data_IF_718787630176
#
_entry.id   IF_718787630176
#
_cell.length_a   1.000
_cell.length_b   1.000
_cell.length_c   1.000
_cell.angle_alpha   90.00
_cell.angle_beta   90.00
_cell.angle_gamma   90.00
#
_symmetry.space_group_name_H-M   'P 1'
#
loop_
_entity.id
_entity.type
_entity.pdbx_description
1 polymer ?
#
# COMPACT_ATOMS: atom_id res chain seq x y z
N UNK A 1 40.32 96.87 -37.01
CA UNK A 1 39.11 96.24 -37.31
C UNK A 1 39.49 94.59 -37.62
N UNK A 2 40.31 94.13 -38.56
CA UNK A 2 40.43 92.81 -38.65
C UNK A 2 41.06 92.20 -37.64
N UNK A 3 41.95 92.69 -36.91
CA UNK A 3 42.71 92.15 -35.46
C UNK A 3 41.08 91.54 -34.36
N UNK A 4 40.10 92.28 -34.38
CA UNK A 4 38.76 92.30 -33.47
C UNK A 4 38.29 91.36 -34.00
N UNK A 5 37.78 91.06 -35.20
CA UNK A 5 37.40 90.19 -35.93
C UNK A 5 37.95 88.90 -35.92
N UNK A 6 39.39 88.81 -36.01
CA UNK A 6 39.99 87.48 -36.08
C UNK A 6 39.52 86.57 -34.05
N UNK A 7 40.04 87.90 -33.55
CA UNK A 7 40.20 87.41 -31.76
C UNK A 7 38.83 86.86 -31.98
N UNK A 8 37.57 87.23 -32.15
CA UNK A 8 36.26 87.05 -31.77
C UNK A 8 36.23 85.70 -32.59
N UNK A 9 36.65 85.60 -33.87
CA UNK A 9 35.69 83.79 -34.78
C UNK A 9 36.88 82.80 -33.90
N UNK A 10 38.75 83.43 -33.23
CA UNK A 10 39.01 82.44 -32.29
C UNK A 10 38.59 82.29 -31.18
N UNK A 11 37.71 82.97 -30.16
CA UNK A 11 37.34 82.49 -29.20
C UNK A 11 36.13 81.98 -29.56
N UNK A 12 35.21 82.19 -30.95
CA UNK A 12 34.04 81.45 -31.20
C UNK A 12 34.28 80.05 -31.42
N UNK A 13 35.59 79.64 -32.25
CA UNK A 13 35.80 78.31 -32.34
C UNK A 13 36.07 77.70 -31.20
N UNK A 14 37.43 78.62 -30.45
CA UNK A 14 37.84 77.60 -28.99
C UNK A 14 36.77 77.13 -28.00
N UNK A 15 35.56 77.79 -27.95
CA UNK A 15 34.05 77.75 -27.28
C UNK A 15 33.27 76.67 -27.75
N UNK A 16 33.50 76.54 -29.15
CA UNK A 16 32.69 75.84 -29.83
C UNK A 16 33.49 74.08 -29.80
N UNK A 17 34.61 74.35 -30.08
CA UNK A 17 35.76 72.90 -29.54
C UNK A 17 35.38 72.55 -28.85
N UNK A 18 35.30 73.21 -27.01
CA UNK A 18 35.34 72.61 -25.98
C UNK A 18 33.65 72.28 -25.63
N UNK A 19 33.13 72.47 -26.96
CA UNK A 19 31.47 72.00 -26.61
C UNK A 19 31.67 70.83 -27.06
N UNK A 20 32.26 70.74 -28.15
CA UNK A 20 31.63 69.48 -29.05
C UNK A 20 32.58 68.14 -27.95
N UNK A 21 34.06 68.67 -27.64
CA UNK A 21 34.80 67.30 -27.10
C UNK A 21 33.92 67.55 -25.76
N UNK A 22 33.28 68.21 -24.92
CA UNK A 22 32.49 67.93 -23.82
C UNK A 22 31.00 66.63 -24.58
N UNK A 23 30.85 67.31 -25.65
CA UNK A 23 29.33 66.38 -26.04
C UNK A 23 30.10 64.83 -26.26
N UNK A 24 31.46 64.59 -26.91
CA UNK A 24 32.19 63.75 -27.26
C UNK A 24 32.24 62.29 -25.72
N UNK A 25 32.67 63.66 -24.72
CA UNK A 25 33.07 62.70 -23.43
C UNK A 25 31.38 62.44 -22.98
N UNK A 26 30.48 63.58 -22.95
CA UNK A 26 28.78 62.96 -22.46
C UNK A 26 28.75 61.40 -23.63
N UNK A 27 28.67 61.67 -24.89
CA UNK A 27 28.39 60.73 -25.47
C UNK A 27 29.36 59.05 -25.75
N UNK A 28 30.48 59.56 -25.15
CA UNK A 28 31.54 58.41 -24.90
C UNK A 28 31.38 57.58 -23.14
N UNK A 29 30.69 58.25 -22.40
CA UNK A 29 30.04 57.80 -20.97
C UNK A 29 28.86 57.26 -21.03
N UNK A 30 28.10 57.35 -22.08
CA UNK A 30 26.56 57.22 -22.11
C UNK A 30 27.04 56.22 -23.09
N UNK A 31 27.45 55.60 -23.86
CA UNK A 31 27.57 54.62 -25.01
C UNK A 31 28.28 53.18 -23.71
N UNK A 32 28.89 53.17 -23.11
CA UNK A 32 30.02 53.04 -21.62
C UNK A 32 29.00 52.66 -21.23
N UNK A 33 27.70 52.92 -20.32
CA UNK A 33 27.13 53.13 -19.93
C UNK A 33 26.05 52.23 -20.40
N UNK A 34 25.80 52.38 -21.48
CA UNK A 34 24.91 51.20 -22.37
C UNK A 34 25.48 49.55 -22.66
N UNK A 35 27.32 49.68 -22.69
CA UNK A 35 27.28 48.38 -22.85
C UNK A 35 27.90 47.78 -21.78
N UNK A 36 27.66 48.46 -20.64
CA UNK A 36 27.67 47.59 -19.33
C UNK A 36 26.42 47.31 -19.02
N UNK A 37 25.31 47.53 -19.04
CA UNK A 37 23.53 47.80 -18.86
C UNK A 37 23.51 46.41 -20.31
N UNK A 38 24.19 46.69 -20.90
CA UNK A 38 23.60 45.28 -22.08
C UNK A 38 24.69 43.61 -21.72
N UNK A 39 25.38 44.00 -21.48
CA UNK A 39 26.64 42.77 -20.73
C UNK A 39 25.51 42.24 -19.45
N UNK A 40 25.02 43.14 -18.27
CA UNK A 40 24.60 42.59 -17.49
C UNK A 40 23.55 42.16 -17.18
N UNK A 41 22.79 42.72 -18.23
CA UNK A 41 20.91 42.06 -18.98
C UNK A 41 21.18 40.47 -19.87
N UNK A 42 22.52 40.31 -20.79
CA UNK A 42 22.47 39.17 -21.40
C UNK A 42 23.26 38.33 -20.32
N UNK A 43 24.61 38.72 -19.52
CA UNK A 43 24.48 37.87 -18.33
C UNK A 43 23.20 36.87 -17.63
N UNK A 44 22.31 37.92 -17.19
CA UNK A 44 21.18 37.66 -16.65
C UNK A 44 20.29 37.11 -17.45
N UNK A 45 20.36 36.76 -18.37
CA UNK A 45 19.64 36.18 -19.26
C UNK A 45 20.17 35.49 -19.45
N UNK A 46 20.77 34.96 -19.59
CA UNK A 46 21.57 33.64 -19.84
C UNK A 46 22.21 32.50 -18.60
N UNK A 47 22.19 33.38 -17.60
CA UNK A 47 21.53 32.77 -15.98
C UNK A 47 20.61 32.45 -15.86
N UNK A 48 19.72 33.27 -16.20
CA UNK A 48 17.86 32.60 -15.99
C UNK A 48 17.85 31.89 -17.04
N UNK A 49 18.29 31.82 -18.43
CA UNK A 49 18.33 30.13 -19.12
C UNK A 49 18.43 28.89 -18.75
N UNK A 50 20.07 28.70 -18.41
CA UNK A 50 20.35 28.04 -17.91
C UNK A 50 19.43 27.28 -16.16
N UNK A 51 19.28 28.54 -15.63
CA UNK A 51 17.80 27.61 -14.34
C UNK A 51 16.96 27.40 -14.56
N UNK A 52 16.37 27.66 -15.56
CA UNK A 52 15.18 27.15 -16.47
C UNK A 52 15.19 25.70 -16.74
N UNK A 53 16.58 25.57 -17.82
CA UNK A 53 16.63 24.54 -18.37
C UNK A 53 17.35 23.03 -17.13
N UNK A 54 17.92 23.89 -16.14
CA UNK A 54 18.54 22.78 -14.97
C UNK A 54 16.92 22.62 -14.46
N UNK A 55 16.00 23.35 -14.12
CA UNK A 55 14.75 22.93 -13.10
C UNK A 55 13.75 22.32 -13.98
N UNK A 56 13.59 22.44 -15.27
CA UNK A 56 13.15 21.50 -16.56
C UNK A 56 13.50 20.07 -16.46
N UNK A 57 15.40 20.18 -16.65
CA UNK A 57 15.59 19.00 -16.20
C UNK A 57 15.29 17.90 -14.71
N UNK A 58 15.30 19.03 -13.34
CA UNK A 58 14.79 18.07 -12.40
C UNK A 58 13.10 17.55 -12.46
N UNK A 59 12.44 18.51 -13.01
CA UNK A 59 10.88 18.02 -13.45
C UNK A 59 10.90 16.74 -13.52
N UNK A 60 11.78 16.73 -15.03
CA UNK A 60 11.56 15.44 -15.47
C UNK A 60 12.15 14.41 -15.29
N UNK A 61 13.37 14.65 -14.34
CA UNK A 61 13.52 13.36 -13.56
C UNK A 61 12.76 13.03 -12.40
N UNK A 62 12.28 14.28 -11.78
CA UNK A 62 11.39 13.76 -10.83
C UNK A 62 9.86 13.39 -11.23
N UNK A 63 9.51 13.35 -12.48
CA UNK A 63 8.13 12.92 -12.59
C UNK A 63 8.56 11.47 -13.06
N UNK A 64 9.46 10.94 -13.55
CA UNK A 64 10.08 9.89 -13.91
C UNK A 64 10.33 8.57 -12.74
N UNK A 65 10.96 9.25 -11.93
CA UNK A 65 10.84 8.67 -10.96
C UNK A 65 9.50 8.62 -10.02
N UNK A 66 8.46 9.43 -9.90
CA UNK A 66 7.55 9.14 -9.51
C UNK A 66 6.33 8.78 -10.05
N UNK A 67 7.01 8.61 -11.37
CA UNK A 67 5.75 7.48 -12.16
C UNK A 67 6.64 6.04 -12.07
N UNK A 68 7.40 5.49 -11.73
CA UNK A 68 8.26 4.58 -11.36
C UNK A 68 8.25 3.81 -9.70
N UNK A 69 7.98 4.83 -8.82
CA UNK A 69 7.54 4.80 -7.56
C UNK A 69 5.92 4.43 -7.42
N UNK A 70 5.09 5.27 -8.34
CA UNK A 70 3.69 4.49 -8.40
C UNK A 70 3.94 3.30 -9.12
N UNK A 71 4.02 3.05 -9.97
CA UNK A 71 4.50 1.41 -10.56
C UNK A 71 4.74 0.00 -9.26
N UNK A 72 5.77 0.69 -9.01
CA UNK A 72 5.96 -0.12 -7.66
C UNK A 72 5.11 -0.64 -7.08
N UNK A 73 4.90 0.47 -6.51
CA UNK A 73 3.53 0.61 -5.13
C UNK A 73 2.56 0.04 -5.82
N UNK A 74 2.06 -0.08 -6.89
CA UNK A 74 1.17 -0.78 -7.42
C UNK A 74 1.62 -2.22 -7.62
N UNK A 75 2.21 -2.98 -7.76
CA UNK A 75 2.75 -3.90 -7.63
C UNK A 75 2.84 -4.64 -6.42
N UNK A 76 3.53 -4.01 -5.57
CA UNK A 76 3.86 -3.96 -3.95
C UNK A 76 1.93 -4.65 -3.46
N UNK A 77 1.29 -3.71 -3.57
CA UNK A 77 -0.46 -3.93 -3.19
C UNK A 77 -0.76 -4.37 -4.13
N UNK A 78 -0.84 -4.75 -4.99
CA UNK A 78 -1.20 -6.53 -5.76
C UNK A 78 -0.52 -8.12 -4.88
N UNK A 79 0.55 -7.75 -4.93
CA UNK A 79 1.08 -8.53 -4.12
C UNK A 79 0.51 -9.10 -2.80
N UNK A 80 0.66 -7.72 -1.70
CA UNK A 80 0.04 -7.67 -0.81
C UNK A 80 -1.24 -8.47 -0.48
N UNK A 81 -2.28 -8.29 -1.58
CA UNK A 81 -3.56 -9.01 -1.46
C UNK A 81 -3.11 -10.52 -2.08
N UNK A 82 -2.94 -10.70 -2.72
CA UNK A 82 -2.66 -12.07 -3.08
C UNK A 82 -1.89 -12.73 -2.20
N UNK A 83 -1.13 -12.37 -1.04
CA UNK A 83 -0.39 -12.77 0.17
C UNK A 83 -1.53 -13.08 0.83
N UNK A 84 -2.54 -11.92 1.38
CA UNK A 84 -3.37 -12.05 2.03
C UNK A 84 -4.89 -13.25 1.54
N UNK A 85 -4.77 -13.59 0.40
CA UNK A 85 -5.82 -14.43 0.10
C UNK A 85 -5.52 -15.63 -0.13
N UNK A 86 -4.15 -15.81 -0.31
CA UNK A 86 -3.56 -17.21 -0.03
C UNK A 86 -3.39 -17.56 1.53
N UNK A 87 -2.99 -16.55 2.19
CA UNK A 87 -2.87 -16.97 3.86
C UNK A 87 -4.70 -17.23 4.16
N UNK A 88 -5.63 -16.52 3.71
CA UNK A 88 -6.87 -16.94 4.08
C UNK A 88 -7.20 -18.16 3.62
N UNK A 89 -7.09 -18.68 2.46
CA UNK A 89 -7.00 -19.60 2.05
C UNK A 89 -6.58 -21.16 2.75
N UNK A 90 -5.17 -21.18 3.18
CA UNK A 90 -4.29 -22.04 4.17
C UNK A 90 -5.58 -21.85 5.44
N UNK A 91 -5.74 -20.78 5.83
CA UNK A 91 -6.27 -20.90 7.61
C UNK A 91 -7.83 -21.54 7.06
N UNK A 92 -8.58 -21.86 5.83
CA UNK A 92 -9.50 -22.21 5.94
C UNK A 92 -9.44 -23.48 5.55
N UNK A 93 -8.55 -23.86 4.84
CA UNK A 93 -7.65 -24.97 4.48
C UNK A 93 -7.89 -26.06 5.89
N UNK A 94 -6.95 -25.28 6.63
CA UNK A 94 -6.05 -25.88 8.03
C UNK A 94 -7.26 -26.14 9.09
N UNK A 95 -8.42 -25.09 8.94
CA UNK A 95 -9.64 -25.35 10.17
C UNK A 95 -10.17 -26.77 9.24
N UNK A 96 -10.63 -26.90 7.57
CA UNK A 96 -11.70 -27.80 7.11
C UNK A 96 -10.67 -29.36 7.67
N UNK A 97 -9.40 -29.59 7.62
CA UNK A 97 -8.45 -30.66 8.11
C UNK A 97 -8.72 -30.81 9.47
N UNK A 98 -8.45 -30.09 9.85
CA UNK A 98 -8.58 -29.89 11.71
C UNK A 98 -10.12 -30.54 11.96
N UNK A 99 -10.86 -29.98 11.44
CA UNK A 99 -12.49 -30.09 11.37
C UNK A 99 -12.79 -31.97 11.23
N UNK A 100 -11.88 -32.18 9.74
CA UNK A 100 -12.21 -33.61 9.20
C UNK A 100 -11.37 -34.43 10.51
N UNK A 101 -10.22 -34.42 10.70
CA UNK A 101 -9.47 -34.79 11.52
C UNK A 101 -10.32 -34.92 13.12
N UNK A 102 -10.83 -34.07 13.53
CA UNK A 102 -11.40 -34.19 14.88
C UNK A 102 -12.72 -35.26 15.04
N UNK A 103 -13.34 -35.61 13.80
CA UNK A 103 -14.60 -36.20 13.36
C UNK A 103 -13.97 -37.78 13.30
N UNK A 104 -12.62 -37.97 12.66
CA UNK A 104 -12.05 -39.34 12.37
C UNK A 104 -11.28 -40.04 14.06
N UNK A 105 -11.39 -39.04 15.06
CA UNK A 105 -10.99 -39.50 16.04
C UNK A 105 -12.01 -39.76 17.11
N UNK A 106 -13.40 -40.17 16.80
CA UNK A 106 -14.46 -40.23 17.57
C UNK A 106 -14.91 -41.88 16.74
N UNK A 107 -15.43 -42.24 17.79
CA UNK A 107 -16.40 -43.43 17.41
C UNK A 107 -17.51 -43.19 18.77
N UNK A 108 -18.93 -43.83 17.99
CA UNK A 108 -19.97 -43.19 18.48
C UNK A 108 -20.40 -44.95 19.15
N UNK A 109 -21.03 -44.74 20.79
CA UNK A 109 -21.21 -46.20 21.55
C UNK A 109 -22.86 -45.64 21.51
N UNK A 110 -23.48 -46.35 20.93
CA UNK A 110 -24.65 -47.32 21.97
C UNK A 110 -24.96 -47.61 22.71
N UNK A 111 -25.91 -47.23 23.92
CA UNK A 111 -26.09 -47.80 24.90
C UNK A 111 -27.50 -48.11 24.93
N UNK A 112 -27.85 -49.30 25.66
CA UNK A 112 -29.16 -49.77 25.92
C UNK A 112 -29.31 -50.01 27.32
N UNK A 113 -30.38 -48.92 28.19
CA UNK A 113 -30.41 -49.01 29.46
C UNK A 113 -29.04 -49.06 30.52
N UNK A 114 -28.16 -48.24 29.69
CA UNK A 114 -26.86 -48.16 30.36
C UNK A 114 -25.59 -48.97 29.99
N UNK A 115 -26.28 -50.28 29.84
CA UNK A 115 -25.60 -51.58 29.16
C UNK A 115 -24.86 -50.94 27.71
N UNK A 116 -23.23 -51.34 27.33
CA UNK A 116 -22.83 -51.05 25.87
C UNK A 116 -23.92 -51.63 25.23
N UNK A 117 -23.89 -51.82 24.22
CA UNK A 117 -24.59 -52.63 22.98
C UNK A 117 -23.87 -52.38 22.10
N UNK A 118 -23.75 -51.13 20.91
CA UNK A 118 -22.80 -51.54 19.83
C UNK A 118 -22.05 -50.21 19.35
N UNK A 119 -21.14 -50.66 18.95
CA UNK A 119 -19.98 -48.86 18.69
C UNK A 119 -20.21 -49.07 16.55
N UNK A 120 -20.25 -47.59 16.72
CA UNK A 120 -20.28 -47.13 15.22
C UNK A 120 -18.88 -45.91 15.16
N UNK A 121 -18.42 -46.39 13.58
CA UNK A 121 -17.77 -45.01 13.33
C UNK A 121 -18.30 -43.99 13.16
N UNK A 122 -20.06 -43.77 12.71
CA UNK A 122 -20.53 -42.53 12.97
C UNK A 122 -21.30 -42.28 13.78
N UNK A 123 -21.97 -41.06 14.19
CA UNK A 123 -23.33 -40.58 15.09
C UNK A 123 -24.99 -41.41 13.96
N UNK A 124 -24.69 -40.96 13.24
CA UNK A 124 -25.53 -41.61 12.14
C UNK A 124 -25.93 -43.18 11.82
N UNK A 125 -24.78 -43.43 12.09
CA UNK A 125 -24.83 -45.14 11.81
C UNK A 125 -25.59 -45.62 13.25
N UNK A 126 -24.89 -44.95 14.39
CA UNK A 126 -25.56 -45.41 15.90
C UNK A 126 -26.78 -45.20 16.09
N UNK A 127 -27.17 -44.48 14.80
CA UNK A 127 -28.51 -43.53 15.37
C UNK A 127 -29.78 -45.01 14.44
N UNK A 128 -28.83 -45.00 13.11
CA UNK A 128 -29.89 -46.28 12.23
C UNK A 128 -29.56 -47.56 13.13
N UNK A 129 -28.80 -47.63 13.80
CA UNK A 129 -28.66 -48.87 14.41
C UNK A 129 -30.10 -49.01 15.55
N UNK A 130 -30.05 -48.38 16.23
CA UNK A 130 -30.96 -47.82 17.38
C UNK A 130 -32.05 -48.03 16.90
N UNK A 131 -32.48 -47.08 16.11
CA UNK A 131 -34.38 -47.19 15.10
C UNK A 131 -34.11 -48.75 14.67
N UNK A 132 -33.21 -49.22 13.99
CA UNK A 132 -33.39 -50.64 13.53
C UNK A 132 -34.03 -51.72 14.87
N UNK A 133 -33.31 -51.39 15.99
CA UNK A 133 -33.65 -51.91 17.05
C UNK A 133 -35.07 -51.71 18.34
N UNK A 134 -35.68 -51.04 17.36
CA UNK A 134 -36.91 -50.64 17.86
C UNK A 134 -36.44 -49.13 18.65
N UNK A 135 -35.77 -48.45 18.85
CA UNK A 135 -35.85 -47.26 19.62
C UNK A 135 -36.92 -46.09 19.11
N UNK A 136 -37.51 -45.50 19.50
CA UNK A 136 -38.33 -44.41 19.12
C UNK A 136 -37.22 -43.09 18.82
N UNK A 137 -37.48 -42.15 17.64
CA UNK A 137 -37.28 -41.48 17.45
C UNK A 137 -36.76 -40.12 18.15
N UNK A 138 -38.39 -40.50 19.46
CA UNK A 138 -38.34 -38.74 20.67
C UNK A 138 -37.58 -39.40 21.54
N UNK A 139 -36.95 -40.56 22.04
CA UNK A 139 -36.61 -41.06 23.05
C UNK A 139 -34.85 -41.54 23.49
N UNK A 140 -34.45 -41.04 22.59
CA UNK A 140 -32.82 -41.34 22.68
C UNK A 140 -32.26 -39.86 23.45
N UNK A 141 -31.86 -39.97 23.97
CA UNK A 141 -30.42 -38.47 24.13
C UNK A 141 -29.35 -38.77 23.21
N UNK A 142 -29.27 -37.78 22.13
CA UNK A 142 -27.83 -37.29 21.40
C UNK A 142 -27.19 -36.16 22.70
N UNK A 143 -25.45 -36.77 22.57
CA UNK A 143 -24.66 -36.14 23.05
C UNK A 143 -24.47 -35.02 22.52
N UNK A 144 -24.85 -33.88 23.12
CA UNK A 144 -24.43 -32.56 22.98
C UNK A 144 -22.83 -32.12 23.58
N UNK A 145 -21.72 -31.85 22.99
CA UNK A 145 -20.80 -31.64 23.27
C UNK A 145 -20.69 -30.17 24.37
N UNK A 146 -20.59 -30.32 25.56
CA UNK A 146 -20.37 -29.98 26.64
C UNK A 146 -21.78 -29.56 27.92
N UNK A 147 -22.71 -30.75 27.58
CA UNK A 147 -23.71 -30.64 28.02
C UNK A 147 -24.00 -32.08 29.43
N UNK A 148 -24.09 -31.63 30.19
CA UNK A 148 -23.96 -33.00 31.43
C UNK A 148 -25.29 -34.19 30.78
N UNK A 149 -24.45 -34.82 30.76
CA UNK A 149 -25.23 -36.03 30.49
C UNK A 149 -26.08 -36.55 31.62
N UNK A 150 -27.66 -36.69 31.45
CA UNK A 150 -28.21 -37.44 32.64
C UNK A 150 -27.81 -39.00 32.29
N UNK A 151 -28.12 -39.60 33.72
CA UNK A 151 -27.63 -40.78 34.02
C UNK A 151 -27.52 -41.57 33.45
N UNK A 152 -26.97 -42.63 32.46
CA UNK A 152 -27.05 -43.98 31.39
C UNK A 152 -28.31 -44.69 31.81
N UNK A 153 -28.44 -44.58 33.01
CA UNK A 153 -29.79 -45.92 33.15
C UNK A 153 -31.53 -45.09 33.66
N UNK A 154 -31.40 -44.05 33.52
CA UNK A 154 -32.49 -43.15 32.70
C UNK A 154 -33.16 -42.89 31.17
N UNK A 155 -32.17 -43.47 30.92
CA UNK A 155 -32.53 -43.49 29.31
C UNK A 155 -32.82 -44.63 28.69
N UNK A 156 -33.50 -44.89 27.64
CA UNK A 156 -33.57 -46.24 27.19
C UNK A 156 -32.10 -46.30 26.16
N UNK A 157 -32.20 -45.45 25.18
CA UNK A 157 -30.70 -45.45 24.53
C UNK A 157 -30.60 -44.33 24.33
N UNK A 158 -29.03 -44.03 24.21
CA UNK A 158 -28.29 -43.53 24.33
C UNK A 158 -27.04 -43.48 23.40
N UNK A 159 -26.79 -42.13 22.45
CA UNK A 159 -25.52 -42.64 21.77
C UNK A 159 -24.90 -41.41 22.00
N UNK A 160 -23.56 -41.73 22.65
CA UNK A 160 -22.03 -41.04 23.14
C UNK A 160 -21.28 -40.66 22.01
N UNK A 161 -20.56 -40.10 21.63
CA UNK A 161 -19.15 -39.70 20.98
C UNK A 161 -18.28 -40.04 22.31
N UNK A 162 -17.73 -41.59 21.68
CA UNK A 162 -16.10 -41.77 23.02
C UNK A 162 -14.67 -40.70 21.81
N UNK A 163 -13.77 -40.57 22.27
CA UNK A 163 -12.36 -40.60 21.62
C UNK A 163 -11.56 -41.84 21.07
N UNK A 164 -11.42 -41.71 20.06
CA UNK A 164 -10.90 -43.14 19.83
C UNK A 164 -9.30 -42.39 19.79
N UNK A 165 -8.55 -43.63 20.30
CA UNK A 165 -7.46 -43.20 20.60
C UNK A 165 -6.73 -42.70 22.21
N UNK A 166 -7.52 -42.36 23.06
CA UNK A 166 -6.84 -41.84 24.38
C UNK A 166 -6.21 -43.41 25.08
N UNK A 167 -5.47 -43.43 24.83
CA UNK A 167 -4.43 -44.05 25.75
C UNK A 167 -3.39 -43.30 26.65
N UNK A 168 -3.91 -42.56 27.52
CA UNK A 168 -3.06 -41.76 28.53
C UNK A 168 -3.30 -42.50 29.76
N UNK A 169 -1.76 -42.41 30.55
CA UNK A 169 -2.01 -43.57 31.69
C UNK A 169 -3.12 -43.26 33.15
#
# INVERSE_FOLDING_TARGET
MITLIRTRTLDDLRSDLTNREADARAARSKAEQHELERDLATTAANRAGTTVEELRAALTRATQDAARLEGELETLRAQSLLDTEDRQALRTLLRTTRKQNSRADRVYVLFHHGSLHSIHPTAEAAEIAAEAEGAPRSGWTTHTPGAALPPAREVIWRVQPLPFGTTTP
#
